data_IF_817064633091
#
_entry.id   IF_817064633091
#
_cell.length_a   1.000
_cell.length_b   1.000
_cell.length_c   1.000
_cell.angle_alpha   90.00
_cell.angle_beta   90.00
_cell.angle_gamma   90.00
#
_symmetry.space_group_name_H-M   'P 1'
#
loop_
_entity.id
_entity.type
_entity.pdbx_description
1 polymer ?
#
# COMPACT_ATOMS: atom_id res chain seq x y z
N UNK A 1 -30.87 20.16 36.13
CA UNK A 1 -32.52 19.72 36.64
C UNK A 1 -32.35 18.15 36.40
N UNK A 2 -32.30 17.15 37.30
CA UNK A 2 -33.42 16.09 37.85
C UNK A 2 -32.22 14.49 36.51
N UNK A 3 -31.04 14.38 36.74
CA UNK A 3 -31.08 12.82 37.48
C UNK A 3 -32.22 11.76 37.23
N UNK A 4 -32.10 10.79 36.44
CA UNK A 4 -32.74 9.42 36.47
C UNK A 4 -31.84 8.24 36.92
N UNK A 5 -31.61 7.62 37.77
CA UNK A 5 -31.08 6.39 38.03
C UNK A 5 -31.57 5.19 37.77
N UNK A 6 -31.61 4.26 37.26
CA UNK A 6 -31.92 2.97 37.27
C UNK A 6 -31.18 1.70 37.68
N UNK A 7 -30.69 1.22 38.81
CA UNK A 7 -30.52 0.60 39.09
C UNK A 7 -31.35 -0.82 39.34
N UNK A 8 -30.70 -2.18 38.17
CA UNK A 8 -31.32 -3.34 38.31
C UNK A 8 -29.94 -4.45 38.38
N UNK A 9 -29.82 -4.64 39.89
CA UNK A 9 -28.66 -5.80 40.27
C UNK A 9 -29.51 -7.13 39.80
N UNK A 10 -28.94 -7.52 38.60
CA UNK A 10 -29.31 -9.38 39.03
C UNK A 10 -28.17 -10.43 38.37
N UNK A 11 -27.68 -10.66 39.23
CA UNK A 11 -27.27 -12.63 39.41
C UNK A 11 -25.74 -12.74 38.12
N UNK A 12 -24.74 -12.88 38.90
CA UNK A 12 -23.99 -13.96 38.34
C UNK A 12 -24.51 -15.40 37.90
N UNK A 13 -23.91 -15.98 36.73
CA UNK A 13 -23.52 -17.10 36.28
C UNK A 13 -22.98 -17.21 35.39
N UNK A 14 -21.17 -17.69 36.11
CA UNK A 14 -20.14 -17.97 35.18
C UNK A 14 -20.00 -18.90 34.18
N UNK A 15 -20.03 -18.53 32.96
CA UNK A 15 -19.58 -19.60 31.77
C UNK A 15 -18.62 -18.45 31.06
N UNK A 16 -17.13 -19.13 31.71
CA UNK A 16 -16.19 -18.98 31.17
C UNK A 16 -16.09 -19.26 30.05
N UNK A 17 -16.76 -18.54 28.79
CA UNK A 17 -15.83 -17.71 27.41
C UNK A 17 -14.71 -17.99 27.71
N UNK A 18 -13.81 -18.92 27.57
CA UNK A 18 -12.24 -19.07 26.75
C UNK A 18 -12.64 -18.41 25.26
N UNK A 19 -12.77 -17.03 25.16
CA UNK A 19 -12.28 -16.38 24.06
C UNK A 19 -11.05 -16.68 23.80
N UNK A 20 -10.78 -18.09 22.91
CA UNK A 20 -9.80 -18.01 22.08
C UNK A 20 -9.40 -17.11 21.49
N UNK A 21 -8.44 -16.00 21.55
CA UNK A 21 -7.87 -15.61 20.44
C UNK A 21 -7.02 -15.66 19.50
N UNK A 22 -8.17 -16.09 18.34
CA UNK A 22 -7.66 -16.71 17.30
C UNK A 22 -7.35 -15.76 16.85
N UNK A 23 -5.79 -14.91 16.79
CA UNK A 23 -4.98 -14.36 16.23
C UNK A 23 -5.63 -14.36 14.66
N UNK A 24 -6.44 -12.80 14.35
CA UNK A 24 -6.63 -12.82 12.81
C UNK A 24 -5.29 -12.96 11.92
N UNK A 25 -5.14 -13.98 11.44
CA UNK A 25 -3.69 -14.22 10.67
C UNK A 25 -3.45 -13.47 9.74
N UNK A 26 -3.36 -12.55 9.87
CA UNK A 26 -2.68 -11.37 8.31
C UNK A 26 -2.32 -12.31 7.39
N UNK A 27 -2.34 -13.18 6.82
CA UNK A 27 -2.07 -14.07 5.90
C UNK A 27 -2.24 -13.27 4.52
N UNK A 28 -0.67 -12.76 4.44
CA UNK A 28 -0.16 -12.35 2.87
C UNK A 28 0.70 -13.53 2.29
N UNK A 29 0.40 -14.47 2.39
CA UNK A 29 1.20 -15.61 1.90
C UNK A 29 0.34 -16.12 0.77
N UNK A 30 0.91 -16.45 -0.12
CA UNK A 30 0.28 -17.62 -1.47
C UNK A 30 0.14 -18.75 -1.05
N UNK A 31 -0.99 -19.58 -1.08
CA UNK A 31 -1.08 -21.23 -0.86
C UNK A 31 0.31 -22.01 -1.65
N UNK A 32 0.60 -21.84 -2.55
CA UNK A 32 2.10 -22.13 -3.00
C UNK A 32 3.26 -21.94 -3.11
N UNK A 33 3.30 -20.32 -1.76
CA UNK A 33 4.39 -20.72 -1.48
C UNK A 33 5.69 -19.40 -2.55
N UNK A 34 4.99 -19.13 -3.18
CA UNK A 34 6.05 -18.57 -4.41
C UNK A 34 6.32 -17.38 -4.26
N UNK A 35 7.49 -16.89 -3.91
CA UNK A 35 7.79 -15.30 -3.25
C UNK A 35 7.72 -14.13 -5.40
N UNK A 36 6.73 -13.96 -4.74
CA UNK A 36 6.41 -12.80 -5.95
C UNK A 36 7.31 -11.66 -6.67
N UNK A 37 8.61 -11.56 -6.07
CA UNK A 37 9.53 -10.67 -5.61
C UNK A 37 11.09 -11.01 -5.39
N UNK A 38 12.14 -10.27 -5.71
CA UNK A 38 13.27 -10.89 -5.12
C UNK A 38 14.46 -9.43 -4.97
N UNK A 39 15.44 -9.51 -4.29
CA UNK A 39 16.24 -8.27 -4.01
C UNK A 39 16.69 -8.18 -5.57
N UNK A 40 17.03 -6.66 -6.13
CA UNK A 40 17.30 -6.46 -7.80
C UNK A 40 16.15 -6.04 -8.17
N UNK A 41 15.34 -6.43 -7.87
CA UNK A 41 14.06 -5.71 -8.42
C UNK A 41 13.57 -4.55 -8.86
N UNK A 42 13.55 -3.96 -9.71
CA UNK A 42 13.31 -2.63 -10.16
C UNK A 42 11.65 -2.28 -11.40
N UNK A 43 10.89 -1.51 -10.65
CA UNK A 43 9.60 -1.23 -11.37
C UNK A 43 9.79 0.23 -11.99
N UNK A 44 9.50 0.43 -12.97
CA UNK A 44 9.11 2.17 -13.57
C UNK A 44 7.78 2.09 -13.59
N UNK A 45 7.12 3.39 -13.25
CA UNK A 45 6.05 3.55 -13.79
C UNK A 45 6.49 5.31 -14.58
N UNK A 46 5.45 5.51 -15.54
CA UNK A 46 4.91 6.64 -15.94
C UNK A 46 4.00 7.21 -14.80
N UNK A 47 3.62 8.14 -14.57
CA UNK A 47 2.07 8.72 -13.94
C UNK A 47 1.90 10.01 -14.41
N UNK A 48 0.50 10.06 -14.78
CA UNK A 48 -0.37 10.79 -15.65
C UNK A 48 -1.76 11.41 -14.52
N UNK A 49 -1.40 13.01 -14.65
CA UNK A 49 -3.15 13.50 -14.19
C UNK A 49 -4.06 13.72 -15.05
N UNK A 50 -5.31 13.05 -14.82
CA UNK A 50 -6.17 13.07 -15.98
C UNK A 50 -7.54 14.12 -15.67
N UNK A 51 -7.43 15.61 -16.17
CA UNK A 51 -8.72 16.23 -16.21
C UNK A 51 -9.29 16.78 -17.30
N UNK A 52 -10.05 16.18 -17.26
CA UNK A 52 -11.42 16.71 -18.27
C UNK A 52 -10.63 15.57 -19.37
N UNK A 53 -10.40 16.15 -20.85
CA UNK A 53 -9.78 15.65 -22.19
C UNK A 53 -8.31 15.42 -21.75
N UNK A 54 -7.91 16.15 -20.85
CA UNK A 54 -6.09 16.17 -20.69
C UNK A 54 -5.47 14.85 -20.12
N UNK A 55 -4.37 13.91 -20.81
CA UNK A 55 -3.97 13.03 -20.23
C UNK A 55 -2.76 12.93 -20.16
N UNK A 56 -1.91 13.77 -19.79
CA UNK A 56 -0.31 14.05 -19.88
C UNK A 56 0.48 13.44 -18.79
N UNK A 57 1.49 12.74 -18.98
CA UNK A 57 2.22 12.02 -17.88
C UNK A 57 3.63 13.07 -17.36
N UNK A 58 2.99 13.66 -16.00
CA UNK A 58 3.55 14.58 -15.75
C UNK A 58 4.33 14.08 -14.64
N UNK A 59 4.83 12.41 -13.72
CA UNK A 59 5.55 11.90 -13.16
C UNK A 59 6.05 10.68 -13.72
N UNK A 60 7.52 10.66 -13.02
CA UNK A 60 8.02 8.91 -12.65
C UNK A 60 7.96 8.30 -11.52
N UNK A 61 7.56 7.35 -11.29
CA UNK A 61 7.22 6.52 -10.27
C UNK A 61 8.59 5.30 -10.26
N UNK A 62 8.81 4.80 -8.76
CA UNK A 62 9.90 3.87 -9.12
C UNK A 62 9.61 2.93 -7.89
N UNK A 63 9.57 1.88 -7.73
CA UNK A 63 9.78 0.67 -7.19
C UNK A 63 10.87 -0.30 -6.77
N UNK A 64 11.66 -0.39 -6.20
CA UNK A 64 12.77 -1.27 -5.83
C UNK A 64 12.99 -1.99 -4.84
N UNK A 65 13.33 -3.10 -4.40
CA UNK A 65 13.38 -4.16 -4.18
C UNK A 65 15.29 -4.42 -3.42
N UNK A 66 15.30 -4.85 -2.25
CA UNK A 66 16.55 -5.24 -1.69
C UNK A 66 16.43 -5.72 -0.18
N UNK A 67 17.66 -6.39 0.05
CA UNK A 67 17.90 -7.11 1.45
C UNK A 67 19.02 -6.46 2.28
N UNK A 68 18.28 -6.08 3.40
CA UNK A 68 19.14 -5.23 4.43
C UNK A 68 19.17 -6.08 5.54
N UNK A 69 20.09 -5.84 6.78
CA UNK A 69 20.15 -6.57 8.15
C UNK A 69 20.03 -5.09 8.52
N UNK A 70 18.85 -5.09 9.69
CA UNK A 70 18.19 -4.59 10.44
C UNK A 70 18.05 -4.70 11.70
N UNK A 71 18.98 -4.44 12.67
CA UNK A 71 18.97 -4.73 14.35
C UNK A 71 19.57 -6.51 14.36
N UNK A 72 20.42 -6.99 13.14
CA UNK A 72 20.44 -8.40 13.54
C UNK A 72 19.70 -9.33 12.82
N UNK A 73 18.34 -9.08 11.93
CA UNK A 73 17.61 -9.64 11.20
C UNK A 73 17.65 -9.06 10.08
N UNK A 74 17.35 -10.36 8.83
CA UNK A 74 17.59 -10.08 7.69
C UNK A 74 15.90 -9.28 7.19
N UNK A 75 15.88 -8.45 6.64
CA UNK A 75 14.74 -7.74 6.47
C UNK A 75 14.49 -7.29 4.87
N UNK A 76 13.75 -7.41 4.30
CA UNK A 76 13.44 -6.69 2.83
C UNK A 76 13.27 -5.35 3.12
N UNK A 77 14.52 -4.69 1.71
CA UNK A 77 14.48 -3.18 2.27
C UNK A 77 13.58 -2.62 0.52
N UNK A 78 12.64 -2.05 1.06
CA UNK A 78 12.18 -1.52 -0.22
C UNK A 78 11.80 -0.49 -0.02
N UNK A 79 11.93 0.36 -1.72
CA UNK A 79 11.48 2.19 -1.64
C UNK A 79 10.90 2.67 -3.10
N UNK A 80 10.10 3.32 -2.49
CA UNK A 80 8.73 3.85 -3.27
C UNK A 80 9.16 5.38 -3.69
N UNK A 81 9.73 5.82 -5.15
CA UNK A 81 9.82 7.24 -5.31
C UNK A 81 8.98 7.61 -6.40
N UNK A 82 8.06 8.84 -6.12
CA UNK A 82 7.92 9.36 -7.25
C UNK A 82 8.46 10.56 -7.15
N UNK A 83 8.63 11.44 -8.78
CA UNK A 83 9.14 12.65 -9.06
C UNK A 83 8.57 13.52 -10.19
N UNK A 84 8.01 14.18 -10.00
CA UNK A 84 7.23 15.22 -11.70
C UNK A 84 8.70 15.38 -12.39
N UNK A 85 8.66 15.10 -13.79
CA UNK A 85 9.08 15.52 -14.64
C UNK A 85 9.65 17.18 -14.23
N UNK A 86 10.83 17.42 -15.20
CA UNK A 86 11.75 18.69 -14.86
C UNK A 86 10.66 19.72 -16.31
N UNK A 87 9.87 19.30 -16.52
CA UNK A 87 9.00 20.73 -17.28
C UNK A 87 7.97 21.09 -16.31
N UNK A 88 7.23 20.01 -15.77
CA UNK A 88 5.89 19.91 -14.61
C UNK A 88 6.35 20.75 -13.56
N UNK A 89 7.67 20.80 -12.56
CA UNK A 89 7.90 21.46 -11.53
C UNK A 89 8.00 22.43 -11.38
N UNK A 90 8.14 23.12 -12.64
CA UNK A 90 7.98 25.19 -12.92
C UNK A 90 6.53 25.22 -12.25
N UNK A 91 5.79 24.20 -11.95
CA UNK A 91 4.33 24.85 -11.98
C UNK A 91 3.85 23.79 -10.59
N UNK A 92 4.43 22.69 -10.55
CA UNK A 92 4.24 22.18 -9.61
C UNK A 92 5.13 20.78 -8.96
N UNK A 93 6.41 21.36 -7.84
CA UNK A 93 7.19 19.80 -8.02
C UNK A 93 7.00 18.95 -6.60
N UNK A 94 6.87 17.98 -7.04
CA UNK A 94 6.96 16.49 -6.24
C UNK A 94 7.97 16.24 -6.35
N UNK A 95 8.48 15.34 -4.89
CA UNK A 95 9.73 14.49 -4.54
C UNK A 95 8.84 13.53 -3.50
N UNK A 96 8.76 12.71 -3.69
CA UNK A 96 8.32 11.47 -2.87
C UNK A 96 8.66 10.40 -2.71
N UNK A 97 9.43 9.76 -1.29
CA UNK A 97 10.56 8.58 -1.08
C UNK A 97 9.66 7.95 0.27
N UNK A 98 9.18 6.58 -0.13
CA UNK A 98 9.04 5.77 1.57
C UNK A 98 10.05 4.78 1.09
N UNK A 99 11.03 4.95 2.07
CA UNK A 99 11.72 3.17 2.47
C UNK A 99 10.72 2.66 3.35
N UNK A 100 10.75 0.94 3.17
CA UNK A 100 9.97 0.06 4.25
C UNK A 100 11.20 -0.58 4.44
N UNK A 101 10.94 -1.42 5.67
CA UNK A 101 11.92 -2.64 6.00
C UNK A 101 11.38 -3.54 6.91
N UNK A 102 10.57 -4.24 6.43
CA UNK A 102 10.12 -5.87 6.54
C UNK A 102 10.21 -7.09 6.69
N UNK A 103 9.71 -7.59 7.41
CA UNK A 103 10.30 -8.91 8.08
C UNK A 103 10.00 -10.16 6.32
N UNK A 104 11.35 -11.19 6.11
CA UNK A 104 11.61 -11.80 4.92
C UNK A 104 9.93 -12.60 4.83
N UNK A 105 9.82 -12.85 5.70
CA UNK A 105 7.90 -13.45 6.11
C UNK A 105 6.72 -12.62 5.98
N UNK A 106 5.99 -13.01 5.47
CA UNK A 106 4.76 -11.98 6.19
C UNK A 106 4.58 -10.32 6.18
N UNK A 107 5.67 -9.84 5.42
CA UNK A 107 5.36 -8.22 5.01
C UNK A 107 5.41 -7.58 6.28
N UNK A 108 5.69 -8.29 7.64
CA UNK A 108 5.91 -7.28 9.08
C UNK A 108 6.54 -6.13 8.83
N UNK A 109 6.15 -4.56 8.95
CA UNK A 109 7.06 -3.42 8.74
C UNK A 109 7.92 -3.86 10.47
N UNK A 110 8.93 -3.21 10.49
CA UNK A 110 10.03 -3.25 11.37
C UNK A 110 10.43 -1.91 11.31
N UNK A 111 10.75 -0.71 9.97
CA UNK A 111 10.73 0.35 10.17
C UNK A 111 10.42 1.04 8.84
N UNK A 112 9.65 2.17 8.77
CA UNK A 112 9.12 3.29 7.69
C UNK A 112 9.61 4.12 7.85
N UNK A 113 10.38 5.15 6.20
CA UNK A 113 10.69 6.54 6.27
C UNK A 113 10.13 6.99 5.34
N UNK A 114 9.68 7.65 5.29
CA UNK A 114 8.82 8.61 4.33
C UNK A 114 9.50 10.01 4.43
N UNK A 115 9.88 10.90 2.82
CA UNK A 115 10.28 11.86 3.33
C UNK A 115 9.67 12.68 1.78
N UNK A 116 8.83 13.28 2.08
CA UNK A 116 7.83 14.23 1.28
C UNK A 116 7.71 15.63 1.31
N UNK A 117 7.74 16.31 -0.46
CA UNK A 117 7.92 17.68 -0.56
C UNK A 117 7.11 17.59 -1.79
N UNK A 118 6.42 18.37 -1.79
CA UNK A 118 5.57 18.75 -2.47
C UNK A 118 5.01 20.11 -2.38
N UNK A 119 5.69 21.06 -3.11
CA UNK A 119 5.98 22.54 -3.32
C UNK A 119 6.61 23.22 -1.95
N UNK A 120 5.48 24.00 -1.42
CA UNK A 120 6.31 24.24 0.00
C UNK A 120 5.91 23.06 1.16
N UNK A 121 5.06 22.00 0.80
CA UNK A 121 4.49 21.24 1.90
C UNK A 121 6.34 19.97 1.66
N UNK A 122 6.09 19.88 3.05
CA UNK A 122 7.32 18.99 3.31
C UNK A 122 6.89 17.98 4.75
N UNK A 123 6.96 16.46 4.56
CA UNK A 123 6.70 15.99 6.02
C UNK A 123 7.72 14.74 5.81
N UNK A 124 8.00 14.66 6.97
CA UNK A 124 8.71 13.32 7.43
C UNK A 124 8.30 12.26 8.15
N UNK A 125 7.77 10.85 7.93
CA UNK A 125 7.09 10.14 8.97
C UNK A 125 8.92 9.26 9.58
N UNK A 126 8.96 9.12 10.41
CA UNK A 126 10.26 7.97 10.58
C UNK A 126 9.69 7.25 11.71
N UNK A 127 9.09 5.88 11.46
CA UNK A 127 8.89 4.97 11.91
C UNK A 127 9.65 3.71 12.97
N UNK A 128 9.16 3.36 13.87
CA UNK A 128 10.18 2.48 14.45
C UNK A 128 8.99 1.33 15.05
N UNK A 129 8.48 0.00 14.46
CA UNK A 129 7.86 -0.47 14.95
C UNK A 129 7.90 -1.74 16.17
N UNK A 130 7.27 -1.20 17.26
CA UNK A 130 7.65 -2.33 18.80
C UNK A 130 6.44 -3.23 18.60
N UNK A 131 6.72 -4.53 17.77
CA UNK A 131 5.72 -5.58 18.11
C UNK A 131 5.33 -5.98 19.24
N UNK A 132 6.06 -5.82 20.32
CA UNK A 132 5.43 -6.44 21.82
C UNK A 132 4.97 -5.70 22.44
N UNK A 133 5.14 -3.78 22.49
CA UNK A 133 4.38 -2.93 23.12
C UNK A 133 3.23 -3.26 22.16
N UNK A 134 2.77 -3.18 20.83
CA UNK A 134 1.83 -2.58 19.66
C UNK A 134 2.06 -1.03 19.23
N UNK A 135 2.94 -0.69 19.64
CA UNK A 135 3.37 0.64 19.14
C UNK A 135 4.47 1.02 18.06
N UNK A 136 3.71 1.99 17.29
CA UNK A 136 4.67 2.87 16.80
C UNK A 136 5.59 4.06 17.11
N UNK A 137 7.17 3.85 17.47
CA UNK A 137 7.40 5.00 17.70
C UNK A 137 7.86 6.23 16.50
N UNK A 138 7.09 6.90 16.49
CA UNK A 138 7.23 7.90 15.50
C UNK A 138 7.86 9.17 15.60
N UNK A 139 8.80 9.49 14.66
CA UNK A 139 9.51 10.69 14.92
C UNK A 139 8.57 11.70 13.52
N UNK A 140 8.00 12.89 13.94
CA UNK A 140 7.63 13.33 12.99
C UNK A 140 7.65 15.09 12.41
N UNK A 141 7.76 15.42 11.16
CA UNK A 141 8.15 16.78 11.20
C UNK A 141 7.24 16.80 9.49
N UNK A 142 6.72 18.31 10.28
CA UNK A 142 5.57 18.85 9.07
C UNK A 142 6.68 20.46 8.80
N UNK A 143 6.23 20.41 7.57
CA UNK A 143 6.84 21.53 7.28
C UNK A 143 8.37 21.93 7.35
N UNK A 144 8.10 23.29 8.25
CA UNK A 144 9.56 23.76 8.63
C UNK A 144 9.65 23.55 10.04
N UNK A 145 8.61 22.98 11.03
CA UNK A 145 8.22 23.09 12.07
C UNK A 145 9.27 21.95 12.72
N UNK A 146 9.88 21.96 14.18
CA UNK A 146 10.55 21.30 15.09
C UNK A 146 9.67 20.06 14.98
N UNK A 147 10.76 18.18 14.72
CA UNK A 147 10.13 17.21 14.83
C UNK A 147 9.61 16.88 16.00
N UNK A 148 8.44 16.09 15.90
CA UNK A 148 8.10 15.84 17.40
C UNK A 148 8.08 14.18 17.09
N UNK A 149 8.09 13.45 18.57
CA UNK A 149 7.99 12.08 18.71
C UNK A 149 6.54 12.04 19.27
N UNK A 150 6.04 10.63 19.30
CA UNK A 150 4.98 9.99 19.15
C UNK A 150 4.98 8.64 19.45
N UNK A 151 4.08 7.84 20.15
CA UNK A 151 3.98 6.79 20.24
C UNK A 151 2.33 6.22 19.80
N UNK A 152 1.78 5.74 18.38
CA UNK A 152 1.08 5.40 17.90
C UNK A 152 0.53 4.11 18.14
N UNK A 153 -0.45 3.51 18.83
CA UNK A 153 -0.69 2.62 19.34
C UNK A 153 -1.27 1.66 17.88
N UNK A 154 -0.92 0.48 17.03
CA UNK A 154 -1.45 -0.40 16.61
C UNK A 154 -1.81 -1.68 16.79
N UNK A 155 -2.86 -2.04 15.96
CA UNK A 155 -2.92 -3.52 15.85
C UNK A 155 -2.32 -4.56 14.99
N UNK A 156 -2.99 -6.12 14.55
CA UNK A 156 -2.49 -7.03 13.71
C UNK A 156 -2.90 -6.22 12.46
N UNK A 157 -2.16 -6.76 11.33
CA UNK A 157 -2.40 -6.34 10.04
C UNK A 157 -2.36 -4.99 9.51
N UNK A 158 -1.39 -4.07 10.42
CA UNK A 158 -0.77 -2.85 10.33
C UNK A 158 0.35 -2.49 9.17
N UNK A 159 0.24 -1.98 8.35
CA UNK A 159 1.39 -1.89 7.22
C UNK A 159 1.76 -0.59 7.06
N UNK A 160 3.06 -0.17 6.55
CA UNK A 160 2.73 1.44 6.05
C UNK A 160 2.44 1.46 4.81
N UNK A 161 2.85 2.36 3.84
CA UNK A 161 2.15 2.77 2.21
C UNK A 161 2.88 1.58 1.07
N UNK A 162 4.32 1.05 1.86
CA UNK A 162 5.10 0.69 0.87
C UNK A 162 4.92 -0.62 1.02
N UNK A 163 4.71 -1.37 2.61
CA UNK A 163 4.83 -2.52 2.63
C UNK A 163 3.20 -3.29 2.02
N UNK A 164 2.58 -2.63 2.23
CA UNK A 164 1.23 -2.62 1.56
C UNK A 164 1.26 -3.36 -0.03
N UNK A 165 1.83 -2.68 -0.48
CA UNK A 165 2.13 -2.67 -1.96
C UNK A 165 2.24 -4.24 -2.06
N UNK A 166 3.53 -4.61 -1.12
CA UNK A 166 3.78 -5.67 -1.20
C UNK A 166 3.32 -7.25 -0.30
N UNK A 167 2.15 -6.43 0.15
CA UNK A 167 1.39 -7.42 1.23
C UNK A 167 0.41 -8.08 0.10
N UNK A 168 0.16 -6.55 -1.31
CA UNK A 168 -1.05 -7.44 -1.96
C UNK A 168 -0.43 -8.27 -3.14
N UNK A 169 1.12 -8.06 -3.55
CA UNK A 169 1.32 -8.88 -4.39
C UNK A 169 1.60 -10.42 -3.95
N UNK A 170 1.29 -10.71 -2.49
CA UNK A 170 1.42 -11.83 -1.83
C UNK A 170 0.15 -12.51 -1.90
N UNK A 171 -0.94 -11.90 -1.96
CA UNK A 171 -1.99 -12.15 -1.92
C UNK A 171 -2.60 -13.54 -2.75
N UNK A 172 -3.35 -14.48 -2.50
CA UNK A 172 -3.97 -15.68 -2.80
C UNK A 172 -4.36 -15.44 -4.24
N UNK A 173 -4.51 -14.50 -4.99
CA UNK A 173 -5.77 -14.03 -6.12
C UNK A 173 -6.28 -15.76 -6.66
N UNK A 174 -5.67 -16.44 -6.49
CA UNK A 174 -5.87 -18.22 -6.81
C UNK A 174 -7.02 -18.43 -6.66
N UNK A 175 -7.34 -18.34 -5.05
CA UNK A 175 -8.37 -18.91 -4.49
C UNK A 175 -8.95 -17.87 -4.17
N UNK A 176 -9.57 -16.76 -4.13
CA UNK A 176 -9.77 -15.92 -3.86
C UNK A 176 -11.09 -15.30 -5.29
N UNK A 177 -12.71 -16.04 -4.34
CA UNK A 177 -13.44 -15.38 -5.46
C UNK A 177 -13.72 -13.54 -5.34
N UNK A 178 -13.97 -13.01 -6.81
CA UNK A 178 -14.08 -11.72 -6.76
C UNK A 178 -15.18 -11.09 -5.86
N UNK A 179 -14.81 -9.73 -5.02
CA UNK A 179 -15.74 -9.48 -3.96
C UNK A 179 -15.27 -9.88 -2.92
N UNK A 180 -13.99 -10.69 -2.22
CA UNK A 180 -13.43 -11.24 -1.54
C UNK A 180 -12.67 -9.88 -1.18
N UNK A 181 -13.32 -9.57 0.75
CA UNK A 181 -12.56 -8.33 1.54
C UNK A 181 -11.72 -8.67 2.32
N UNK A 182 -10.09 -8.01 2.30
CA UNK A 182 -9.28 -8.29 3.01
C UNK A 182 -9.12 -7.18 4.15
N UNK A 183 -9.26 -6.98 5.57
CA UNK A 183 -9.41 -5.60 5.83
C UNK A 183 -7.35 -6.01 7.13
N UNK A 184 -6.91 -4.24 6.55
CA UNK A 184 -5.86 -4.28 6.80
C UNK A 184 -5.86 -3.08 7.82
N UNK A 185 -4.84 -1.94 7.77
CA UNK A 185 -4.25 -1.21 8.32
C UNK A 185 -3.42 -0.62 7.85
N UNK A 186 -3.49 0.82 7.80
CA UNK A 186 -1.88 1.62 7.44
C UNK A 186 -1.65 3.00 8.29
N UNK A 187 -0.38 2.60 9.05
CA UNK A 187 -0.30 3.89 9.31
C UNK A 187 1.13 4.98 8.50
N UNK A 188 0.20 6.31 8.54
CA UNK A 188 0.75 6.97 8.25
C UNK A 188 0.02 8.49 8.91
N UNK A 189 1.41 9.24 9.11
CA UNK A 189 1.50 10.65 9.68
C UNK A 189 1.35 10.07 11.31
N UNK A 190 0.32 10.54 11.75
CA UNK A 190 0.11 10.36 12.72
C UNK A 190 -1.26 9.44 13.51
N UNK A 191 -1.48 8.28 12.36
CA UNK A 191 -2.86 7.93 12.69
C UNK A 191 -2.95 6.26 12.11
N UNK A 192 -3.91 5.65 12.07
CA UNK A 192 -3.87 4.34 11.74
C UNK A 192 -5.02 4.32 11.34
N UNK A 193 -5.17 4.10 10.09
CA UNK A 193 -6.06 3.92 8.94
C UNK A 193 -6.50 2.67 8.58
N UNK A 194 -7.67 2.64 8.54
CA UNK A 194 -8.43 1.07 8.30
C UNK A 194 -8.86 0.80 6.79
N UNK A 195 -7.99 0.08 5.94
CA UNK A 195 -8.01 0.15 4.57
C UNK A 195 -8.70 -1.40 4.40
N UNK A 196 -9.66 -1.49 3.16
CA UNK A 196 -10.70 -2.53 2.78
C UNK A 196 -9.42 -2.92 1.34
N UNK A 197 -8.93 -3.97 1.38
CA UNK A 197 -8.51 -4.22 -0.15
C UNK A 197 -9.72 -5.37 -0.54
N UNK A 198 -10.26 -5.52 -1.65
CA UNK A 198 -11.37 -6.17 -2.07
C UNK A 198 -10.92 -6.07 -3.73
N UNK A 199 -10.68 -7.48 -3.94
CA UNK A 199 -10.44 -8.07 -5.09
C UNK A 199 -11.85 -8.14 -5.52
N UNK A 200 -11.34 -7.55 -7.08
CA UNK A 200 -12.26 -7.59 -8.00
C UNK A 200 -12.15 -8.55 -9.84
N UNK A 201 -11.36 -9.46 -8.90
CA UNK A 201 -11.70 -10.70 -10.14
C UNK A 201 -10.30 -10.50 -11.34
N UNK A 202 -10.22 -11.19 -12.16
CA UNK A 202 -9.23 -10.88 -13.51
C UNK A 202 -10.08 -10.03 -14.74
N UNK A 203 -8.86 -9.31 -14.93
CA UNK A 203 -9.61 -8.67 -16.70
C UNK A 203 -7.88 -8.63 -17.30
N UNK A 204 -8.43 -8.50 -18.82
CA UNK A 204 -7.36 -7.95 -19.36
C UNK A 204 -6.67 -6.37 -19.30
N UNK A 205 -5.80 -5.76 -18.73
CA UNK A 205 -5.35 -4.23 -18.98
C UNK A 205 -4.65 -4.47 -20.03
N UNK A 206 -5.35 -3.16 -20.96
CA UNK A 206 -4.01 -2.74 -21.96
C UNK A 206 -3.50 -1.76 -21.38
N UNK A 207 -2.25 -1.71 -21.07
CA UNK A 207 -0.68 -0.91 -20.71
C UNK A 207 -0.27 0.14 -22.29
N UNK A 208 -0.58 1.14 -21.71
CA UNK A 208 -0.23 1.99 -22.96
C UNK A 208 1.89 2.08 -23.19
N UNK A 209 2.30 1.40 -24.33
CA UNK A 209 3.99 1.32 -23.95
C UNK A 209 4.21 -0.22 -24.17
N UNK A 210 3.47 -1.12 -23.37
CA UNK A 210 3.67 -2.58 -23.01
C UNK A 210 3.23 -3.04 -23.83
N UNK A 211 1.65 -2.75 -23.85
CA UNK A 211 0.68 -4.39 -24.33
C UNK A 211 -0.44 -4.38 -23.41
N UNK A 212 -1.07 -5.42 -24.06
CA UNK A 212 -2.75 -6.01 -23.25
C UNK A 212 -1.61 -6.99 -22.51
N UNK A 213 -1.68 -7.34 -20.91
CA UNK A 213 -1.14 -8.19 -19.76
C UNK A 213 -3.20 -8.38 -18.95
N UNK A 214 -2.86 -10.02 -18.83
CA UNK A 214 -3.82 -10.53 -17.66
C UNK A 214 -3.20 -9.71 -16.17
N UNK A 215 -4.19 -9.56 -15.43
CA UNK A 215 -4.24 -9.39 -14.38
C UNK A 215 -5.43 -9.55 -13.69
N UNK A 216 -4.92 -9.58 -12.50
CA UNK A 216 -5.75 -9.09 -11.38
C UNK A 216 -5.93 -7.67 -10.58
N UNK A 217 -7.29 -7.54 -10.37
CA UNK A 217 -7.86 -6.06 -10.26
C UNK A 217 -8.34 -6.04 -8.69
N UNK A 218 -7.75 -5.02 -7.95
CA UNK A 218 -7.41 -5.30 -6.64
C UNK A 218 -8.08 -3.48 -6.37
N UNK A 219 -9.58 -3.69 -5.70
CA UNK A 219 -9.64 -2.02 -4.80
C UNK A 219 -9.44 -2.17 -3.28
N UNK A 220 -9.32 -0.28 -3.48
CA UNK A 220 -8.79 0.15 -1.80
C UNK A 220 -10.26 0.83 -1.60
N UNK A 221 -10.47 0.62 -0.41
CA UNK A 221 -11.01 1.45 0.07
C UNK A 221 -10.65 1.85 1.69
N UNK A 222 -10.58 3.69 1.86
CA UNK A 222 -10.04 4.38 3.05
C UNK A 222 -11.39 4.34 3.73
N UNK A 223 -11.49 4.16 5.26
CA UNK A 223 -12.81 3.92 6.15
C UNK A 223 -12.77 5.57 6.46
N UNK A 224 -11.66 6.49 6.73
CA UNK A 224 -10.92 7.27 7.23
C UNK A 224 -10.52 8.42 6.54
N UNK A 225 -10.55 9.91 6.76
CA UNK A 225 -9.76 10.43 5.83
C UNK A 225 -10.02 11.20 4.46
N UNK A 226 -9.13 11.99 4.12
CA UNK A 226 -9.60 12.57 2.81
C UNK A 226 -8.86 12.50 1.78
N UNK A 227 -8.08 11.40 1.97
CA UNK A 227 -7.08 10.81 0.71
C UNK A 227 -7.91 10.45 -0.37
N UNK A 228 -8.94 9.87 -0.18
CA UNK A 228 -9.99 9.62 -1.59
C UNK A 228 -10.97 10.23 -1.53
N UNK A 229 -11.60 11.37 -1.98
CA UNK A 229 -12.84 11.95 -2.14
C UNK A 229 -13.65 11.42 -3.17
N UNK A 230 -14.79 10.58 -2.91
CA UNK A 230 -15.82 9.96 -3.82
C UNK A 230 -15.80 8.89 -3.61
N UNK A 231 -16.90 8.42 -4.33
CA UNK A 231 -17.94 7.18 -3.83
C UNK A 231 -16.48 5.83 -4.88
N UNK A 232 -15.51 6.29 -5.52
CA UNK A 232 -14.93 5.03 -6.16
C UNK A 232 -13.94 5.06 -5.43
N UNK A 233 -13.38 3.35 -5.37
CA UNK A 233 -12.21 2.86 -4.31
C UNK A 233 -10.80 3.56 -5.69
N UNK A 234 -9.73 3.43 -5.16
CA UNK A 234 -8.48 3.30 -5.90
C UNK A 234 -8.49 2.07 -6.27
N UNK A 235 -7.66 1.90 -7.17
CA UNK A 235 -7.78 0.83 -8.04
C UNK A 235 -6.01 0.11 -8.24
N UNK A 236 -6.23 -0.93 -7.57
CA UNK A 236 -4.49 -1.50 -8.50
C UNK A 236 -4.60 -2.73 -9.44
N UNK A 237 -3.90 -2.78 -10.48
CA UNK A 237 -4.04 -3.85 -11.15
C UNK A 237 -2.35 -5.07 -11.07
N UNK A 238 -2.59 -5.79 -11.06
CA UNK A 238 -1.44 -6.91 -10.55
C UNK A 238 -1.32 -7.61 -11.78
N UNK A 239 -0.05 -8.06 -12.32
CA UNK A 239 0.13 -9.17 -13.39
C UNK A 239 -0.20 -10.57 -12.75
N UNK A 240 -1.30 -10.96 -14.07
CA UNK A 240 -1.82 -12.83 -13.53
C UNK A 240 -0.35 -13.52 -13.84
N UNK A 241 0.91 -13.77 -13.28
CA UNK A 241 2.05 -14.28 -13.49
C UNK A 241 2.76 -14.42 -12.04
N UNK A 242 3.47 -15.04 -11.82
CA UNK A 242 4.37 -15.88 -10.57
C UNK A 242 4.70 -14.05 -10.08
N UNK A 243 5.04 -13.11 -10.91
CA UNK A 243 5.95 -11.87 -10.22
C UNK A 243 4.83 -10.97 -9.85
N UNK A 244 3.52 -10.60 -10.05
CA UNK A 244 2.44 -10.25 -9.34
C UNK A 244 2.74 -8.42 -9.58
N UNK A 245 3.70 -8.24 -10.44
CA UNK A 245 3.88 -6.78 -10.88
C UNK A 245 2.60 -6.45 -10.60
N UNK A 246 2.68 -4.98 -10.40
CA UNK A 246 1.73 -4.02 -10.12
C UNK A 246 2.19 -2.94 -11.67
N UNK A 247 0.96 -3.36 -12.40
CA UNK A 247 1.16 -2.64 -13.96
C UNK A 247 0.60 -1.56 -14.16
N UNK A 248 -0.49 -1.37 -13.40
CA UNK A 248 -1.49 -0.05 -13.17
C UNK A 248 -2.14 0.29 -12.06
N UNK A 249 -2.60 1.58 -11.77
CA UNK A 249 -3.08 2.45 -11.10
C UNK A 249 -4.05 3.59 -10.99
N UNK A 250 -5.05 3.53 -10.29
CA UNK A 250 -6.04 4.90 -10.49
C UNK A 250 -6.69 5.75 -9.38
N UNK A 251 -6.00 6.45 -9.04
CA UNK A 251 -6.38 6.84 -7.52
C UNK A 251 -7.10 8.32 -7.78
N UNK A 252 -8.69 8.39 -7.41
CA UNK A 252 -9.29 9.67 -7.87
C UNK A 252 -9.35 10.55 -6.76
N UNK A 253 -8.99 11.63 -7.58
CA UNK A 253 -8.83 12.99 -6.72
C UNK A 253 -9.95 13.22 -6.58
N UNK A 254 -9.84 15.02 -5.58
CA UNK A 254 -11.00 15.75 -5.86
C UNK A 254 -11.06 16.17 -6.77
N UNK A 255 -10.20 16.70 -7.70
CA UNK A 255 -10.52 16.80 -9.17
C UNK A 255 -9.94 16.28 -10.16
N UNK A 256 -10.49 15.75 -10.88
CA UNK A 256 -9.65 14.60 -11.96
C UNK A 256 -9.25 13.23 -11.66
N UNK A 257 -8.37 12.28 -12.03
CA UNK A 257 -7.43 11.13 -11.08
C UNK A 257 -5.94 10.98 -11.64
N UNK A 258 -5.50 10.84 -10.56
CA UNK A 258 -3.70 10.04 -10.59
C UNK A 258 -3.66 8.73 -11.30
N UNK A 259 -3.36 8.40 -12.35
CA UNK A 259 -2.89 7.13 -12.80
C UNK A 259 -1.86 6.65 -13.13
N UNK A 260 -1.14 5.69 -13.30
CA UNK A 260 0.41 5.05 -12.82
C UNK A 260 0.13 4.02 -13.97
N UNK A 261 1.08 3.87 -14.65
CA UNK A 261 1.24 2.57 -15.80
C UNK A 261 2.66 1.90 -15.62
N UNK A 262 2.96 0.99 -15.86
CA UNK A 262 4.03 0.12 -15.90
C UNK A 262 4.61 1.11 -17.39
N UNK A 263 5.76 0.97 -16.97
CA UNK A 263 6.74 1.82 -18.17
C UNK A 263 8.11 0.51 -18.54
N UNK A 264 8.72 -0.04 -17.56
CA UNK A 264 9.78 -0.78 -17.55
C UNK A 264 9.88 -1.78 -16.20
N UNK A 265 10.69 -2.93 -16.04
CA UNK A 265 10.75 -3.27 -15.29
C UNK A 265 11.96 -4.11 -15.33
N UNK A 266 12.99 -4.50 -14.45
CA UNK A 266 13.78 -5.33 -14.67
C UNK A 266 14.41 -6.25 -13.23
N UNK A 267 15.27 -7.37 -12.96
CA UNK A 267 15.45 -7.89 -12.21
C UNK A 267 14.25 -8.97 -11.58
N UNK A 268 12.99 -8.96 -12.65
CA UNK A 268 11.87 -9.74 -12.01
C UNK A 268 12.28 -11.04 -10.80
N UNK A 269 11.97 -11.81 -9.89
CA UNK A 269 11.82 -12.71 -9.77
C UNK A 269 11.94 -13.92 -10.49
N UNK A 270 10.87 -13.97 -11.44
CA UNK A 270 10.29 -15.19 -12.50
C UNK A 270 10.22 -14.34 -14.43
N UNK A 271 9.90 -15.19 -15.08
CA UNK A 271 9.10 -14.70 -16.46
C UNK A 271 8.35 -13.77 -16.15
N UNK A 272 7.96 -12.95 -16.99
CA UNK A 272 7.08 -11.95 -17.02
C UNK A 272 5.95 -12.76 -18.54
N UNK A 273 5.14 -13.85 -17.59
CA UNK A 273 4.62 -14.33 -18.78
C UNK A 273 2.79 -13.94 -18.71
N UNK A 274 2.57 -12.93 -18.22
CA UNK A 274 1.30 -12.19 -17.95
C UNK A 274 0.90 -11.70 -19.46
N UNK A 275 1.95 -10.89 -20.70
CA UNK A 275 1.55 -10.41 -21.34
C UNK A 275 1.09 -10.85 -22.78
N UNK A 276 0.07 -10.72 -22.58
CA UNK A 276 -1.22 -11.33 -23.53
C UNK A 276 -0.36 -10.72 -25.45
N UNK A 277 -0.11 -9.75 -25.38
CA UNK A 277 0.14 -9.47 -26.75
C UNK A 277 0.00 -7.62 -26.17
N UNK A 278 1.64 -7.42 -27.55
CA UNK A 278 1.87 -6.08 -27.47
C UNK A 278 1.19 -5.16 -27.92
N UNK A 279 0.19 -5.61 -28.60
CA UNK A 279 -1.03 -4.65 -28.75
C UNK A 279 -2.21 -4.69 -28.30
N UNK A 280 -3.25 -3.72 -28.40
CA UNK A 280 -4.62 -3.72 -27.85
C UNK A 280 -5.46 -4.92 -28.27
N UNK A 281 -5.99 -5.59 -27.48
CA UNK A 281 -6.89 -6.85 -27.75
C UNK A 281 -8.08 -5.93 -27.64
N UNK A 282 -9.03 -6.18 -28.10
CA UNK A 282 -10.64 -5.76 -28.04
C UNK A 282 -11.21 -6.86 -26.98
#
# INVERSE_FOLDING_TARGET
MRTFRFILSLLLAGIGFSASAQGTQCLSSRSDGVEPFKAGEKIVFNISYNWHAVQTDVAKGTLTVGQETLNGEKVWHTSMAMQTAPFFDVFFKIREKFDSWFALEGVEPRKFLRDTREGDYHAINDYVYDRRAGVIHANLQYWDKEMTSEDIPYGDCTYDVTALFYFARRMDFQNMAAGTVKKISIAIDNDVLRVNLTYRGKENKYVKGVGTIAAHKVGISLKKGDVFEGNEDAILWFSDDDNRVPIAFMAPLKVGAMNGRLASYEGLAHDFTALLSTKRIK
#
